data_IF_344004629071
#
_entry.id   IF_344004629071
#
_cell.length_a   1.000
_cell.length_b   1.000
_cell.length_c   1.000
_cell.angle_alpha   90.00
_cell.angle_beta   90.00
_cell.angle_gamma   90.00
#
_symmetry.space_group_name_H-M   'P 1'
#
loop_
_entity.id
_entity.type
_entity.pdbx_description
1 polymer ?
#
# COMPACT_ATOMS: atom_id res chain seq x y z
N UNK A 1 22.49 12.29 -4.72
CA UNK A 1 22.04 12.36 -3.72
C UNK A 1 21.38 11.38 -3.56
N UNK A 2 21.24 10.13 -2.55
CA UNK A 2 20.34 9.25 -2.62
C UNK A 2 19.38 9.07 -1.87
N UNK A 3 18.18 9.34 -2.79
CA UNK A 3 16.51 9.15 -2.37
C UNK A 3 16.37 8.98 -1.02
N UNK A 4 16.13 9.71 -0.16
CA UNK A 4 15.46 9.78 1.44
C UNK A 4 14.74 8.61 1.47
N UNK A 5 13.64 8.02 0.44
CA UNK A 5 12.57 7.44 -0.04
C UNK A 5 13.01 5.95 0.06
N UNK A 6 13.92 5.57 0.16
CA UNK A 6 14.55 4.11 0.34
C UNK A 6 14.59 3.16 1.60
N UNK A 7 13.72 3.82 2.42
CA UNK A 7 13.54 3.30 3.53
C UNK A 7 12.09 2.55 3.90
N UNK A 8 11.06 2.50 2.85
CA UNK A 8 9.90 2.40 2.82
C UNK A 8 9.90 1.15 1.78
N UNK A 9 9.04 -0.01 2.14
CA UNK A 9 8.67 -1.39 1.47
C UNK A 9 8.42 -0.98 0.02
N UNK A 10 8.53 -1.68 -0.69
CA UNK A 10 7.73 -1.55 -1.86
C UNK A 10 6.42 -2.00 -2.06
N UNK A 11 5.28 -1.93 -2.41
CA UNK A 11 3.98 -2.53 -1.71
C UNK A 11 3.46 -2.45 -2.85
N UNK A 12 3.73 -2.45 -4.44
CA UNK A 12 3.51 -3.01 -5.51
C UNK A 12 4.63 -3.03 -6.70
N UNK A 13 4.51 -4.04 -7.66
CA UNK A 13 4.94 -3.93 -8.90
C UNK A 13 4.26 -4.52 -9.84
N UNK A 14 4.84 -3.64 -11.20
CA UNK A 14 4.31 -3.89 -12.62
C UNK A 14 5.12 -3.13 -13.62
N UNK A 15 4.42 -3.60 -14.76
CA UNK A 15 4.96 -3.58 -16.16
C UNK A 15 4.58 -2.66 -16.86
N UNK A 16 5.60 -1.52 -17.93
CA UNK A 16 4.97 -0.97 -18.63
C UNK A 16 5.46 -0.77 -20.01
N UNK A 17 4.65 -0.89 -20.95
CA UNK A 17 5.55 -0.73 -22.58
C UNK A 17 5.60 0.70 -22.26
N UNK A 18 5.66 1.78 -22.44
CA UNK A 18 6.01 3.06 -22.03
C UNK A 18 6.04 3.85 -20.63
N UNK A 19 7.29 4.19 -20.77
CA UNK A 19 8.12 4.37 -19.33
C UNK A 19 7.19 6.16 -19.15
N UNK A 20 6.62 6.71 -20.17
CA UNK A 20 6.12 8.36 -19.81
C UNK A 20 4.15 7.58 -19.44
N UNK A 21 4.03 6.87 -19.79
CA UNK A 21 2.48 6.06 -19.83
C UNK A 21 2.93 5.21 -17.67
N UNK A 22 3.31 5.67 -16.99
CA UNK A 22 3.52 4.91 -15.68
C UNK A 22 3.09 5.58 -15.04
N UNK A 23 1.73 4.78 -14.27
CA UNK A 23 0.63 5.36 -13.18
C UNK A 23 1.30 6.14 -12.37
N UNK A 24 0.77 6.96 -12.17
CA UNK A 24 0.93 8.03 -10.96
C UNK A 24 1.32 7.26 -9.63
N UNK A 25 2.18 7.46 -9.09
CA UNK A 25 2.89 6.79 -7.83
C UNK A 25 3.55 5.69 -8.08
N UNK A 26 3.93 5.12 -9.64
CA UNK A 26 5.03 4.20 -9.73
C UNK A 26 6.25 5.01 -10.35
N UNK A 27 7.36 4.36 -9.77
CA UNK A 27 8.63 4.89 -10.70
C UNK A 27 9.27 3.69 -11.97
N UNK A 28 9.47 3.90 -13.05
CA UNK A 28 9.72 2.91 -14.19
C UNK A 28 11.30 2.62 -13.80
N UNK A 29 11.86 1.49 -13.52
CA UNK A 29 13.71 1.31 -13.63
C UNK A 29 13.86 1.06 -14.93
N UNK A 30 14.74 2.09 -15.55
CA UNK A 30 15.18 2.33 -17.11
C UNK A 30 16.34 2.14 -17.52
N UNK A 31 16.72 1.48 -16.13
CA UNK A 31 18.48 1.48 -16.74
C UNK A 31 19.11 0.26 -15.41
N UNK A 32 19.81 -0.11 -16.03
CA UNK A 32 20.41 -1.59 -15.23
C UNK A 32 21.42 -0.96 -14.30
N UNK A 33 21.79 -1.40 -13.23
CA UNK A 33 22.08 -0.90 -12.18
C UNK A 33 23.47 -0.90 -12.05
N UNK A 34 24.07 -2.31 -13.49
CA UNK A 34 26.06 -2.52 -13.14
C UNK A 34 26.14 -1.32 -14.53
N UNK A 35 25.46 -1.41 -15.29
CA UNK A 35 26.41 -0.78 -16.81
C UNK A 35 25.27 0.42 -17.32
N UNK A 36 24.54 0.86 -16.00
CA UNK A 36 23.30 1.82 -16.66
C UNK A 36 22.99 1.86 -18.18
N UNK A 37 22.72 0.69 -18.46
CA UNK A 37 22.52 0.37 -19.98
C UNK A 37 20.60 0.32 -19.89
N UNK A 38 19.76 0.30 -21.03
CA UNK A 38 18.45 0.46 -21.01
C UNK A 38 18.28 -0.93 -20.50
N UNK A 39 17.04 -0.71 -19.61
CA UNK A 39 16.76 -2.33 -18.60
C UNK A 39 15.53 -2.45 -19.43
N UNK A 40 15.25 -2.78 -20.70
CA UNK A 40 14.34 -3.15 -21.24
C UNK A 40 14.15 -4.79 -20.89
N UNK A 41 12.97 -5.29 -20.19
CA UNK A 41 12.83 -6.89 -20.28
C UNK A 41 12.34 -7.53 -21.55
N UNK A 42 11.92 -6.91 -22.86
CA UNK A 42 11.58 -6.97 -23.90
C UNK A 42 12.41 -6.66 -25.21
N UNK A 43 13.46 -7.83 -24.78
CA UNK A 43 14.93 -7.81 -26.24
C UNK A 43 14.62 -8.51 -26.65
N UNK A 44 13.96 -7.92 -28.36
CA UNK A 44 14.04 -8.64 -29.63
C UNK A 44 15.41 -8.64 -29.69
N UNK A 45 15.36 -10.11 -30.90
CA UNK A 45 16.53 -10.77 -31.76
C UNK A 45 16.35 -9.20 -32.46
N UNK A 46 17.58 -8.51 -32.98
CA UNK A 46 18.23 -7.59 -33.72
C UNK A 46 17.78 -7.23 -35.09
N UNK A 47 16.92 -8.31 -35.45
CA UNK A 47 16.32 -7.94 -36.99
C UNK A 47 14.95 -7.40 -37.30
N UNK A 48 14.48 -6.94 -36.05
CA UNK A 48 13.07 -5.65 -36.22
C UNK A 48 13.61 -4.16 -36.14
N UNK A 49 13.88 -3.63 -37.87
CA UNK A 49 14.27 -2.36 -37.34
C UNK A 49 13.39 -0.87 -37.15
N UNK A 50 12.25 -1.43 -37.40
CA UNK A 50 10.64 -0.51 -37.43
C UNK A 50 9.82 -0.24 -36.36
N UNK A 51 9.85 -0.97 -34.90
CA UNK A 51 9.40 -0.64 -33.65
C UNK A 51 9.53 -2.26 -32.67
N UNK A 52 10.50 -2.45 -31.73
CA UNK A 52 10.30 -3.15 -31.30
C UNK A 52 9.20 -3.18 -29.60
N UNK A 53 8.32 -3.66 -29.14
CA UNK A 53 7.20 -3.62 -28.02
C UNK A 53 9.21 -3.70 -27.24
N UNK A 54 8.56 -2.36 -26.00
CA UNK A 54 9.74 -2.67 -24.71
C UNK A 54 9.02 -2.51 -23.53
N UNK A 55 9.50 -3.16 -22.38
CA UNK A 55 9.06 -3.47 -21.23
C UNK A 55 10.16 -2.59 -20.10
N UNK A 56 9.15 -2.49 -19.58
CA UNK A 56 9.77 -1.83 -18.18
C UNK A 56 9.34 -2.40 -16.87
N UNK A 57 9.94 -2.52 -16.15
CA UNK A 57 9.56 -3.01 -14.58
C UNK A 57 9.47 -1.44 -13.55
N UNK A 58 8.15 -1.17 -13.23
CA UNK A 58 7.82 -0.03 -12.32
C UNK A 58 7.40 -0.35 -10.84
N UNK A 59 8.04 0.40 -9.91
CA UNK A 59 7.44 0.01 -8.44
C UNK A 59 6.69 1.16 -7.84
N UNK A 60 6.13 0.70 -6.90
CA UNK A 60 5.48 1.91 -5.98
C UNK A 60 5.68 1.86 -4.25
N UNK A 61 6.00 2.58 -3.99
CA UNK A 61 5.74 2.67 -2.54
C UNK A 61 4.76 3.27 -1.74
N UNK A 62 3.72 3.90 -1.99
CA UNK A 62 2.37 4.55 -1.71
C UNK A 62 1.50 3.34 -1.11
N UNK A 63 1.23 4.07 0.21
CA UNK A 63 0.39 3.00 1.32
C UNK A 63 -0.93 4.11 0.56
N UNK A 64 -2.09 3.29 0.36
CA UNK A 64 -3.70 3.66 0.09
C UNK A 64 -4.13 4.46 1.75
N UNK A 65 -4.18 5.67 1.52
CA UNK A 65 -4.54 6.25 3.04
C UNK A 65 -5.96 5.81 3.96
N UNK A 66 -6.43 4.87 3.21
CA UNK A 66 -8.16 4.20 3.33
C UNK A 66 -8.01 2.83 3.45
N UNK A 67 -6.87 2.08 3.06
CA UNK A 67 -7.34 0.61 3.50
C UNK A 67 -6.91 0.15 4.82
N UNK A 68 -7.89 -0.63 5.47
CA UNK A 68 -7.47 -1.45 6.39
C UNK A 68 -6.09 -2.35 6.73
N UNK A 69 -5.89 -3.11 5.80
CA UNK A 69 -4.44 -3.59 5.64
C UNK A 69 -3.40 -3.09 3.92
N UNK A 70 -2.61 -2.88 4.20
CA UNK A 70 -1.27 -2.28 3.61
C UNK A 70 -1.22 -3.77 3.59
N UNK A 71 -0.96 -3.83 1.75
CA UNK A 71 0.27 -5.02 1.53
C UNK A 71 1.52 -4.55 1.24
N UNK A 72 2.51 -5.62 1.01
CA UNK A 72 3.91 -5.49 0.99
C UNK A 72 4.12 -6.45 -0.06
N UNK A 73 5.01 -6.07 -0.53
CA UNK A 73 5.85 -6.91 -1.06
C UNK A 73 6.68 -8.00 -0.70
N UNK A 74 7.11 -9.05 -0.67
CA UNK A 74 7.78 -9.50 0.60
C UNK A 74 8.69 -10.84 -0.75
N UNK A 75 8.35 -11.24 -1.97
CA UNK A 75 9.20 -11.93 -3.07
C UNK A 75 9.03 -11.94 -4.30
N UNK A 76 9.85 -12.17 -5.37
CA UNK A 76 9.90 -12.22 -6.36
C UNK A 76 10.49 -13.73 -7.05
N UNK A 77 9.96 -14.08 -7.66
CA UNK A 77 10.24 -14.73 -8.95
C UNK A 77 9.92 -14.41 -10.41
N UNK A 78 11.10 -15.72 -11.37
CA UNK A 78 10.55 -15.62 -12.60
C UNK A 78 10.45 -17.27 -12.94
N UNK A 79 9.56 -17.23 -13.89
CA UNK A 79 8.68 -18.67 -14.18
C UNK A 79 8.99 -18.28 -15.74
N UNK A 80 8.90 -19.96 -16.39
CA UNK A 80 8.55 -19.80 -17.80
C UNK A 80 6.95 -20.10 -17.73
N UNK A 81 6.84 -19.60 -19.05
CA UNK A 81 4.88 -19.76 -19.37
C UNK A 81 4.60 -20.79 -19.17
N UNK A 82 5.13 -21.64 -19.85
CA UNK A 82 5.21 -23.70 -19.49
C UNK A 82 4.64 -24.00 -17.74
N UNK A 83 5.24 -23.58 -17.09
CA UNK A 83 5.32 -23.51 -15.65
C UNK A 83 4.18 -23.27 -14.63
N UNK A 84 4.28 -24.12 -14.02
CA UNK A 84 2.98 -23.60 -12.94
C UNK A 84 3.34 -22.41 -12.00
N UNK A 85 2.58 -21.26 -11.97
CA UNK A 85 2.70 -20.47 -10.62
C UNK A 85 2.77 -21.00 -9.65
N UNK A 86 3.94 -20.67 -8.28
CA UNK A 86 4.34 -20.78 -7.29
C UNK A 86 3.10 -20.61 -6.20
N UNK A 87 2.59 -21.18 -5.25
CA UNK A 87 2.28 -21.00 -4.60
C UNK A 87 2.08 -19.73 -3.48
N UNK A 88 0.79 -18.85 -3.60
CA UNK A 88 1.09 -17.64 -3.12
C UNK A 88 1.34 -16.48 -4.05
N UNK A 89 2.32 -16.70 -4.82
CA UNK A 89 2.41 -15.61 -6.27
C UNK A 89 1.07 -15.47 -7.20
N UNK A 90 1.04 -14.25 -7.80
CA UNK A 90 0.46 -14.25 -8.45
C UNK A 90 1.52 -13.54 -9.68
N UNK A 91 1.60 -13.46 -10.99
CA UNK A 91 2.00 -13.26 -12.09
C UNK A 91 1.43 -12.23 -12.60
N UNK A 92 2.32 -11.25 -13.21
CA UNK A 92 2.26 -10.03 -14.00
C UNK A 92 1.83 -10.13 -15.51
N UNK A 93 1.17 -10.71 -15.97
CA UNK A 93 0.33 -11.07 -17.36
C UNK A 93 0.66 -9.86 -18.33
N UNK A 94 -0.06 -8.95 -17.80
CA UNK A 94 0.02 -7.47 -18.58
C UNK A 94 0.55 -6.34 -18.33
N UNK A 95 0.79 -5.55 -19.39
CA UNK A 95 1.42 -4.53 -19.03
C UNK A 95 0.17 -3.47 -18.23
N UNK A 96 0.55 -2.57 -17.62
CA UNK A 96 -0.61 -1.67 -16.69
C UNK A 96 -1.33 -0.44 -17.86
N UNK A 97 -0.09 -0.17 -18.62
CA UNK A 97 -0.92 1.00 -19.86
C UNK A 97 -1.24 1.13 -20.60
N UNK A 98 -0.94 -0.38 -21.37
CA UNK A 98 -1.53 -0.92 -22.83
C UNK A 98 -1.84 -2.55 -22.51
N UNK A 99 -2.53 -2.91 -21.78
CA UNK A 99 -3.13 -4.02 -21.32
C UNK A 99 -2.27 -5.06 -22.80
N UNK A 100 -1.47 -5.04 -23.31
CA UNK A 100 -0.48 -6.15 -23.68
C UNK A 100 0.29 -6.99 -23.04
N UNK A 101 0.38 -8.09 -23.56
CA UNK A 101 1.45 -9.42 -23.20
C UNK A 101 2.64 -8.93 -22.22
N UNK A 102 3.07 -8.94 -20.91
CA UNK A 102 3.82 -8.32 -20.18
C UNK A 102 5.52 -8.72 -20.41
N UNK A 103 5.55 -9.73 -20.65
CA UNK A 103 7.38 -10.64 -21.08
C UNK A 103 6.58 -11.79 -22.05
N UNK A 104 8.20 -12.23 -22.09
CA UNK A 104 8.18 -13.06 -23.40
C UNK A 104 8.40 -14.29 -22.62
N UNK A 105 7.61 -15.84 -22.96
CA UNK A 105 7.96 -16.94 -22.44
C UNK A 105 8.44 -17.33 -21.37
N UNK A 106 7.77 -15.85 -20.10
CA UNK A 106 7.97 -16.28 -18.97
C UNK A 106 7.10 -15.22 -18.16
N UNK A 107 7.09 -15.03 -16.92
CA UNK A 107 6.07 -14.37 -16.39
C UNK A 107 7.29 -13.83 -14.97
N UNK A 108 6.99 -12.70 -14.50
CA UNK A 108 7.42 -11.95 -13.19
C UNK A 108 6.26 -12.24 -12.35
N UNK A 109 6.71 -13.48 -11.77
CA UNK A 109 5.76 -13.37 -10.38
C UNK A 109 5.83 -13.01 -9.18
N UNK A 110 5.14 -12.18 -8.14
CA UNK A 110 4.85 -11.30 -6.96
C UNK A 110 4.20 -11.98 -5.82
N UNK A 111 4.81 -12.55 -4.64
CA UNK A 111 4.20 -12.59 -3.30
C UNK A 111 4.08 -11.07 -2.67
N UNK A 112 2.78 -10.71 -2.18
CA UNK A 112 1.88 -10.17 -1.42
C UNK A 112 1.64 -10.43 0.10
N UNK A 113 2.00 -9.56 1.17
CA UNK A 113 1.30 -10.42 2.26
C UNK A 113 0.76 -9.00 2.86
N UNK A 114 -0.22 -8.97 4.00
CA UNK A 114 -0.06 -8.01 5.01
C UNK A 114 0.85 -7.79 5.59
N UNK A 115 1.36 -6.19 6.08
CA UNK A 115 2.34 -5.77 6.32
C UNK A 115 2.36 -5.97 8.22
N UNK A 116 0.96 -6.22 8.60
CA UNK A 116 1.21 -6.93 10.19
C UNK A 116 1.42 -8.06 10.03
N UNK A 117 1.67 -8.77 8.90
CA UNK A 117 2.27 -10.70 9.25
C UNK A 117 3.39 -10.81 8.76
N UNK A 118 4.20 -9.49 8.73
CA UNK A 118 5.84 -9.73 8.25
C UNK A 118 6.57 -8.46 8.84
N UNK A 119 7.86 -8.95 9.09
CA UNK A 119 9.45 -8.06 9.75
C UNK A 119 9.89 -7.38 8.41
N UNK A 120 10.32 -7.77 7.72
CA UNK A 120 10.72 -7.82 6.28
C UNK A 120 9.66 -8.14 5.14
N UNK A 121 10.63 -7.13 3.96
CA UNK A 121 9.80 -6.86 2.50
C UNK A 121 10.87 -6.36 1.69
N UNK A 122 10.54 -6.63 0.09
CA UNK A 122 11.33 -6.12 -0.96
C UNK A 122 11.32 -4.51 -0.97
N UNK A 123 12.34 -3.83 -0.38
CA UNK A 123 12.84 -2.32 -0.38
C UNK A 123 13.66 -2.14 -1.61
N UNK A 124 14.22 -2.79 -2.39
CA UNK A 124 14.85 -2.37 -3.46
C UNK A 124 15.14 -3.98 -4.91
N UNK A 125 14.45 -3.28 -5.70
CA UNK A 125 14.83 -3.73 -7.10
C UNK A 125 16.21 -3.50 -7.76
N UNK A 126 17.20 -4.35 -8.21
CA UNK A 126 17.94 -3.78 -9.17
C UNK A 126 17.92 -4.91 -10.42
N UNK A 127 18.54 -4.33 -12.03
CA UNK A 127 18.05 -5.28 -12.78
C UNK A 127 19.24 -5.06 -13.78
N UNK A 128 20.50 -6.29 -13.75
CA UNK A 128 21.76 -6.59 -13.97
C UNK A 128 22.01 -6.91 -15.85
N UNK A 129 22.25 -6.11 -16.55
CA UNK A 129 22.75 -6.68 -17.84
C UNK A 129 24.02 -7.56 -18.31
N UNK A 130 24.92 -7.20 -17.81
CA UNK A 130 26.02 -7.88 -17.75
C UNK A 130 26.68 -8.82 -16.13
N UNK A 131 26.18 -8.17 -15.06
CA UNK A 131 26.47 -9.56 -13.72
C UNK A 131 25.35 -10.30 -14.02
N UNK A 132 26.07 -11.62 -13.97
CA UNK A 132 25.20 -12.99 -13.39
C UNK A 132 24.87 -13.69 -12.57
N UNK A 133 25.23 -12.93 -11.25
CA UNK A 133 25.61 -12.79 -9.86
C UNK A 133 24.62 -11.73 -9.40
N UNK A 134 23.80 -11.49 -8.45
CA UNK A 134 23.32 -10.71 -7.41
C UNK A 134 24.23 -10.01 -7.07
N UNK A 135 24.26 -8.87 -7.01
CA UNK A 135 24.90 -8.02 -5.66
C UNK A 135 25.23 -8.17 -4.20
N UNK A 136 26.05 -7.78 -3.25
CA UNK A 136 25.99 -8.58 -2.18
C UNK A 136 24.63 -8.25 -1.37
N UNK A 137 24.21 -8.77 -0.42
CA UNK A 137 22.86 -8.69 0.10
C UNK A 137 21.75 -8.55 -0.92
N UNK A 138 21.82 -9.41 -1.81
CA UNK A 138 20.28 -8.88 -3.38
C UNK A 138 20.48 -10.73 -3.43
N UNK A 139 19.08 -11.16 -3.50
CA UNK A 139 18.81 -12.23 -3.74
C UNK A 139 18.15 -12.27 -5.23
N UNK A 140 18.64 -13.39 -5.97
CA UNK A 140 18.09 -13.47 -7.66
C UNK A 140 16.71 -13.88 -7.73
N UNK A 141 15.75 -12.72 -8.50
CA UNK A 141 14.23 -13.52 -8.85
C UNK A 141 14.66 -14.71 -9.77
N UNK A 142 15.57 -14.14 -10.81
CA UNK A 142 15.75 -14.90 -12.28
C UNK A 142 16.07 -13.70 -13.28
N UNK A 143 16.17 -14.41 -14.59
CA UNK A 143 16.51 -14.04 -15.98
C UNK A 143 15.24 -13.74 -16.64
N UNK A 144 15.13 -12.39 -17.25
CA UNK A 144 14.39 -11.87 -18.53
C UNK A 144 14.70 -11.69 -19.41
N UNK A 145 14.96 -12.26 -20.49
CA UNK A 145 15.77 -11.72 -21.96
C UNK A 145 17.39 -11.35 -21.81
N UNK A 146 17.45 -11.65 -21.06
CA UNK A 146 19.31 -11.48 -21.12
C UNK A 146 19.67 -10.64 -19.61
N UNK A 147 18.54 -10.04 -18.77
CA UNK A 147 18.74 -9.09 -17.86
C UNK A 147 18.09 -10.00 -16.51
N UNK A 148 19.17 -10.16 -15.52
CA UNK A 148 18.92 -10.66 -14.19
C UNK A 148 18.16 -9.76 -13.26
N UNK A 149 17.35 -10.16 -12.82
CA UNK A 149 15.96 -9.44 -11.76
C UNK A 149 16.57 -10.10 -10.43
N UNK A 150 16.97 -9.15 -9.80
CA UNK A 150 17.46 -8.99 -8.24
C UNK A 150 16.78 -8.05 -7.79
N UNK A 151 16.22 -8.62 -6.16
CA UNK A 151 15.89 -7.26 -4.91
C UNK A 151 16.58 -7.93 -3.38
N UNK A 152 16.23 -6.94 -2.80
CA UNK A 152 16.81 -6.96 -1.68
C UNK A 152 15.81 -6.25 -0.75
N UNK A 153 15.63 -7.23 0.80
CA UNK A 153 14.93 -7.05 1.89
C UNK A 153 15.16 -5.97 2.61
N UNK A 154 14.00 -5.47 3.06
CA UNK A 154 14.66 -4.12 3.93
C UNK A 154 13.70 -4.57 5.37
N UNK A 155 14.27 -3.70 6.48
CA UNK A 155 13.39 -4.03 7.86
C UNK A 155 11.95 -3.26 7.39
N UNK A 156 10.53 -3.25 7.32
CA UNK A 156 9.15 -2.43 7.69
C UNK A 156 9.34 -1.97 8.81
N UNK A 157 9.73 -0.14 8.38
CA UNK A 157 9.57 0.85 9.58
C UNK A 157 8.58 0.70 10.56
N UNK A 158 7.93 0.66 11.91
CA UNK A 158 7.09 1.13 12.54
C UNK A 158 6.19 1.62 12.20
N UNK A 159 6.49 2.89 11.28
CA UNK A 159 5.60 3.69 11.51
C UNK A 159 4.82 3.64 10.13
N UNK A 160 5.24 2.61 8.94
CA UNK A 160 4.77 2.27 7.99
C UNK A 160 3.32 1.62 7.86
N UNK A 161 2.43 2.14 7.15
CA UNK A 161 0.79 1.83 7.19
C UNK A 161 -0.08 2.31 7.83
N UNK A 162 1.00 2.45 9.38
CA UNK A 162 -0.14 2.95 10.27
C UNK A 162 -0.31 4.25 10.27
N UNK A 163 -2.09 4.46 10.28
CA UNK A 163 -2.69 5.47 10.16
C UNK A 163 -2.73 5.96 11.62
N UNK A 164 -1.67 6.56 11.74
CA UNK A 164 -1.46 7.91 13.04
C UNK A 164 -2.82 8.33 13.15
N UNK A 165 -3.74 8.83 13.75
CA UNK A 165 -4.52 9.34 14.22
C UNK A 165 -4.11 11.10 14.31
N UNK A 166 -4.22 11.36 13.10
CA UNK A 166 -3.59 12.87 13.34
C UNK A 166 -4.08 13.60 14.65
N UNK A 167 -3.56 13.07 16.51
CA UNK A 167 -3.55 13.91 16.94
C UNK A 167 -3.47 15.66 16.99
N UNK A 168 -4.61 15.89 16.61
CA UNK A 168 -4.49 17.65 16.83
C UNK A 168 -3.59 17.71 17.90
N UNK A 169 -2.67 18.73 17.43
CA UNK A 169 -1.86 19.26 18.68
C UNK A 169 -2.53 19.74 19.15
N UNK A 170 -3.27 19.62 20.11
CA UNK A 170 -3.81 20.00 21.57
C UNK A 170 -3.47 19.24 22.59
N UNK A 171 -1.43 19.36 22.62
CA UNK A 171 -1.32 18.93 23.80
C UNK A 171 -2.20 19.33 25.64
N UNK A 172 -2.28 18.16 26.36
CA UNK A 172 -3.18 18.44 27.41
C UNK A 172 -4.62 18.03 26.84
N UNK A 173 -5.25 17.06 26.95
CA UNK A 173 -5.86 17.02 28.04
C UNK A 173 -6.45 15.28 27.74
N UNK A 174 -5.98 14.24 28.45
CA UNK A 174 -5.89 12.43 28.77
C UNK A 174 -6.88 12.69 29.94
N UNK A 175 -7.78 13.71 30.60
CA UNK A 175 -8.08 13.68 31.27
C UNK A 175 -9.36 14.93 31.44
N UNK A 176 -10.68 14.89 31.46
CA UNK A 176 -12.00 15.59 31.06
C UNK A 176 -11.00 16.40 32.59
N UNK A 177 -11.16 18.31 32.37
CA UNK A 177 -10.89 18.84 33.10
C UNK A 177 -12.18 18.72 34.18
N UNK A 178 -11.34 18.65 35.88
CA UNK A 178 -12.33 18.76 36.35
C UNK A 178 -12.64 20.13 36.87
N UNK A 179 -13.96 21.05 36.40
CA UNK A 179 -13.98 21.99 36.60
C UNK A 179 -14.34 22.36 38.35
N UNK A 180 -13.20 23.04 39.02
CA UNK A 180 -12.67 23.39 40.14
C UNK A 180 -13.21 24.81 40.43
N UNK A 181 -14.24 25.44 40.61
CA UNK A 181 -14.06 27.00 41.61
C UNK A 181 -14.31 27.80 40.04
N UNK A 182 -15.75 28.31 40.25
CA UNK A 182 -16.18 29.87 40.49
C UNK A 182 -15.82 30.97 39.70
N UNK A 183 -16.77 31.42 39.14
CA UNK A 183 -16.97 32.69 38.94
C UNK A 183 -16.43 33.34 37.19
N UNK A 184 -17.20 33.37 36.53
CA UNK A 184 -17.23 34.84 35.56
C UNK A 184 -18.02 34.67 34.19
N UNK A 185 -19.48 35.11 34.36
CA UNK A 185 -19.97 35.86 33.18
C UNK A 185 -20.11 35.51 31.99
N UNK A 186 -20.87 34.73 31.61
CA UNK A 186 -21.48 34.77 29.89
C UNK A 186 -21.82 36.34 29.93
N UNK A 187 -21.32 36.63 28.55
CA UNK A 187 -22.20 38.03 28.04
C UNK A 187 -21.70 37.97 26.48
N UNK A 188 -22.68 37.85 25.60
CA UNK A 188 -22.36 37.74 23.76
C UNK A 188 -22.50 39.21 23.43
N UNK A 189 -21.60 39.57 22.67
CA UNK A 189 -21.67 40.65 21.17
C UNK A 189 -20.20 40.39 21.00
N UNK A 190 -20.06 40.52 19.29
CA UNK A 190 -20.99 41.45 18.43
C UNK A 190 -20.78 41.11 16.91
N UNK A 191 -21.44 40.87 16.39
CA UNK A 191 -21.66 40.69 14.65
C UNK A 191 -20.66 41.47 14.07
N UNK A 192 -20.64 41.52 12.48
CA UNK A 192 -19.94 42.21 11.80
C UNK A 192 -18.84 41.32 11.34
N UNK A 193 -19.32 40.78 9.78
CA UNK A 193 -19.27 41.48 8.30
C UNK A 193 -19.59 41.11 7.51
N UNK A 194 -20.95 41.35 6.98
CA UNK A 194 -21.37 41.34 5.29
C UNK A 194 -20.27 41.20 4.17
N UNK A 195 -19.82 40.03 3.35
CA UNK A 195 -19.27 40.22 2.64
C UNK A 195 -19.83 39.32 1.41
N UNK A 196 -20.63 39.78 0.67
CA UNK A 196 -21.35 39.32 -1.02
C UNK A 196 -20.26 39.20 -1.58
N UNK A 197 -20.06 37.61 -2.37
CA UNK A 197 -19.82 37.34 -3.77
C UNK A 197 -20.22 35.78 -4.26
N UNK A 198 -21.44 35.97 -5.08
CA UNK A 198 -21.21 34.73 -6.21
C UNK A 198 -20.29 34.18 -6.96
N UNK A 199 -19.85 32.75 -6.72
CA UNK A 199 -19.25 32.01 -8.16
C UNK A 199 -19.07 30.57 -8.17
N UNK A 200 -20.49 30.02 -8.72
CA UNK A 200 -20.63 28.52 -9.08
C UNK A 200 -19.53 27.62 -8.63
N UNK A 201 -19.44 26.60 -8.11
CA UNK A 201 -18.28 25.71 -7.80
C UNK A 201 -19.24 23.97 -7.57
N UNK A 202 -18.63 23.62 -9.12
CA UNK A 202 -18.63 21.94 -9.03
C UNK A 202 -18.88 21.15 -7.62
N UNK A 203 -19.82 20.67 -7.67
CA UNK A 203 -20.44 19.92 -6.45
C UNK A 203 -19.20 18.70 -5.85
N UNK A 204 -18.34 17.92 -7.02
CA UNK A 204 -17.25 16.78 -6.80
C UNK A 204 -16.03 17.26 -6.57
N UNK A 205 -15.68 18.53 -6.27
CA UNK A 205 -14.10 18.59 -6.03
C UNK A 205 -14.49 19.62 -4.63
N UNK A 206 -13.60 18.92 -3.26
CA UNK A 206 -13.38 19.42 -2.13
C UNK A 206 -11.91 20.19 -2.79
N UNK A 207 -12.06 21.17 -3.46
CA UNK A 207 -11.27 22.11 -3.61
C UNK A 207 -10.99 22.48 -2.09
N UNK A 208 -9.87 22.27 -1.07
CA UNK A 208 -9.48 22.80 0.43
C UNK A 208 -8.69 23.94 0.12
N UNK A 209 -10.43 24.97 0.41
CA UNK A 209 -10.47 25.61 0.90
C UNK A 209 -10.54 26.00 1.94
N UNK A 210 -10.24 26.68 2.95
CA UNK A 210 -9.88 27.05 3.89
C UNK A 210 -11.77 27.17 4.66
N UNK A 211 -12.43 26.86 4.47
CA UNK A 211 -14.00 26.97 4.89
C UNK A 211 -13.84 26.14 6.36
N UNK A 212 -14.10 26.88 7.50
CA UNK A 212 -14.38 26.44 8.49
C UNK A 212 -15.25 25.74 8.40
N UNK A 213 -15.42 24.69 9.15
CA UNK A 213 -16.40 23.56 9.56
C UNK A 213 -18.07 24.43 10.08
N UNK A 214 -19.24 23.81 9.27
CA UNK A 214 -19.95 24.56 10.31
C UNK A 214 -20.34 23.35 11.24
N UNK A 215 -20.02 24.28 12.29
CA UNK A 215 -20.43 23.37 13.25
C UNK A 215 -21.92 23.37 13.61
N UNK A 216 -22.26 22.20 14.36
CA UNK A 216 -24.30 22.19 14.40
C UNK A 216 -24.49 21.50 13.22
N UNK A 217 -23.92 20.99 12.28
CA UNK A 217 -24.27 20.22 10.79
C UNK A 217 -24.65 18.69 11.56
N UNK A 218 -26.30 18.32 11.73
CA UNK A 218 -25.75 17.21 12.63
C UNK A 218 -26.07 16.18 11.94
N UNK A 219 -24.80 14.88 11.83
CA UNK A 219 -24.48 14.19 11.25
C UNK A 219 -26.05 13.20 10.91
N UNK A 220 -26.83 13.52 10.32
CA UNK A 220 -27.89 12.87 9.70
C UNK A 220 -27.82 12.44 8.18
N UNK A 221 -28.18 10.43 8.20
CA UNK A 221 -27.74 10.10 7.47
C UNK A 221 -29.01 11.05 6.19
N UNK A 222 -28.86 10.25 4.82
CA UNK A 222 -29.88 11.23 3.81
C UNK A 222 -31.19 10.38 3.79
N UNK A 223 -32.24 11.16 4.56
CA UNK A 223 -33.80 10.25 4.31
C UNK A 223 -33.91 9.58 3.24
N UNK A 224 -33.35 9.38 2.04
CA UNK A 224 -33.43 8.74 1.17
C UNK A 224 -32.56 7.44 1.47
N UNK A 225 -31.47 6.89 1.75
CA UNK A 225 -30.85 6.07 2.42
C UNK A 225 -31.49 5.80 3.64
N UNK A 226 -31.59 6.24 4.49
CA UNK A 226 -32.47 6.19 5.71
C UNK A 226 -33.77 4.93 5.06
N UNK A 227 -34.40 5.69 4.09
CA UNK A 227 -35.56 5.17 3.56
C UNK A 227 -35.01 3.41 2.78
N UNK A 228 -33.77 3.55 2.16
CA UNK A 228 -33.50 2.74 1.43
C UNK A 228 -33.07 1.21 2.75
N UNK A 229 -32.34 1.48 3.51
CA UNK A 229 -31.90 1.02 5.04
C UNK A 229 -32.91 0.06 5.93
N UNK A 230 -34.32 1.13 6.32
CA UNK A 230 -35.49 0.58 6.56
C UNK A 230 -35.90 -0.39 5.80
N UNK A 231 -36.46 -0.05 4.39
CA UNK A 231 -36.59 -0.99 3.72
C UNK A 231 -35.77 -2.68 3.17
N UNK A 232 -34.80 -2.67 3.89
CA UNK A 232 -33.08 -3.68 3.65
C UNK A 232 -33.32 -3.65 5.42
N UNK A 233 -34.09 -4.48 5.99
CA UNK A 233 -34.49 -4.92 7.30
C UNK A 233 -32.89 -5.89 7.11
N UNK A 234 -31.92 -5.78 7.93
CA UNK A 234 -31.03 -6.71 8.32
C UNK A 234 -31.18 -7.93 8.82
N UNK A 235 -32.36 -8.58 9.12
CA UNK A 235 -33.27 -9.63 10.28
C UNK A 235 -32.35 -10.78 10.00
N UNK A 236 -31.87 -10.70 9.14
CA UNK A 236 -31.29 -12.29 8.38
C UNK A 236 -29.35 -12.57 8.27
N UNK A 237 -28.92 -11.53 9.26
CA UNK A 237 -27.47 -11.45 9.26
C UNK A 237 -27.54 -12.62 11.11
N UNK A 238 -26.77 -13.28 10.87
CA UNK A 238 -26.83 -14.22 11.73
C UNK A 238 -25.97 -13.52 12.95
N UNK A 239 -26.61 -13.81 14.39
CA UNK A 239 -26.33 -13.20 15.62
C UNK A 239 -24.09 -12.97 15.59
N UNK A 240 -24.25 -12.23 15.70
CA UNK A 240 -22.12 -12.31 15.94
C UNK A 240 -22.03 -12.62 17.16
N UNK A 241 -21.50 -13.91 17.46
CA UNK A 241 -21.28 -14.04 18.69
C UNK A 241 -20.17 -13.02 19.33
N UNK A 242 -21.04 -12.60 20.57
CA UNK A 242 -20.19 -11.53 21.22
C UNK A 242 -18.49 -12.46 21.74
N UNK A 243 -17.70 -12.24 21.32
CA UNK A 243 -16.68 -12.87 22.15
C UNK A 243 -15.41 -11.99 22.69
N UNK A 244 -16.01 -11.97 24.52
CA UNK A 244 -15.16 -11.07 25.15
C UNK A 244 -13.70 -10.96 25.13
N UNK A 245 -12.85 -10.07 25.15
CA UNK A 245 -11.54 -10.47 25.40
C UNK A 245 -11.25 -11.66 26.00
N UNK A 246 -12.08 -12.17 27.45
CA UNK A 246 -11.80 -13.05 28.39
C UNK A 246 -12.16 -14.37 27.34
N UNK A 247 -13.50 -14.29 27.01
CA UNK A 247 -13.46 -15.85 26.26
C UNK A 247 -12.33 -15.74 25.33
N UNK A 248 -11.74 -15.04 24.32
CA UNK A 248 -10.66 -15.09 23.20
C UNK A 248 -9.38 -15.75 23.94
N UNK A 249 -8.88 -15.16 25.21
CA UNK A 249 -8.27 -15.38 25.68
C UNK A 249 -7.94 -17.32 26.74
N UNK A 250 -9.76 -17.33 27.26
CA UNK A 250 -9.62 -18.62 27.70
C UNK A 250 -9.92 -19.44 26.39
N UNK A 251 -10.39 -19.37 24.94
CA UNK A 251 -10.37 -20.08 23.79
C UNK A 251 -9.30 -20.65 23.39
N UNK A 252 -8.63 -19.56 23.32
CA UNK A 252 -7.05 -19.44 22.74
C UNK A 252 -5.63 -19.34 23.16
N UNK A 253 -5.89 -18.76 24.76
CA UNK A 253 -4.71 -18.77 25.25
C UNK A 253 -3.83 -20.53 25.41
N UNK A 254 -2.58 -20.41 24.58
CA UNK A 254 -1.44 -20.95 24.31
C UNK A 254 -0.19 -21.12 25.44
N UNK A 255 -0.60 -21.96 26.53
CA UNK A 255 1.07 -21.92 27.43
C UNK A 255 1.59 -22.44 27.29
N UNK A 256 1.95 -22.97 25.77
CA UNK A 256 3.35 -23.68 25.58
C UNK A 256 3.82 -25.12 26.55
N UNK A 257 2.75 -25.86 27.33
CA UNK A 257 3.16 -26.83 28.30
C UNK A 257 3.91 -28.16 27.65
N UNK A 258 3.20 -28.15 26.64
CA UNK A 258 4.22 -29.19 25.77
C UNK A 258 5.70 -28.78 25.08
N UNK A 259 6.14 -27.85 24.87
CA UNK A 259 7.27 -27.30 24.74
C UNK A 259 7.65 -26.70 25.70
N UNK A 260 7.62 -27.01 26.89
CA UNK A 260 8.51 -26.86 28.02
C UNK A 260 8.62 -28.21 28.64
N UNK A 261 8.16 -28.90 28.55
CA UNK A 261 8.20 -30.27 29.07
C UNK A 261 9.09 -30.81 28.04
N UNK A 262 9.41 -31.07 26.74
CA UNK A 262 10.49 -31.20 26.31
C UNK A 262 11.60 -30.72 26.41
N UNK A 263 11.97 -29.37 26.41
CA UNK A 263 12.56 -28.74 27.06
C UNK A 263 13.49 -29.28 28.61
N UNK A 264 12.55 -29.31 29.12
CA UNK A 264 12.52 -30.12 30.29
C UNK A 264 13.34 -31.77 30.99
N UNK A 265 12.91 -32.24 29.71
CA UNK A 265 13.58 -33.63 29.34
C UNK A 265 14.74 -33.77 28.55
N UNK A 266 15.64 -32.41 28.61
CA UNK A 266 16.88 -32.33 27.87
C UNK A 266 17.90 -32.28 28.44
#
# INVERSE_FOLDING_TARGET
MGDENNVNPITSIIIVADKNRCPRGFSPITKTFDEQNDADLWRESSFNFFSRPVRYLAITRDTPQNTISTHVVTDLCVVKDSDPIPMGFIAIDYTADSKEKALRKKYLCVRTVARDAVVDAVGEIVLLSKMRKPPKNYSSAGEIDGILVCFKHIVIPSSFGVAIPRSRSTTSVLYPPIETNESRHSTPALDRTKMTSITTKNALTIKAGVKRGVEDVPFRLNPQVESILAKNKLEMLPELKKCDSEQLDRDYCYYFTLERAMLSNS
#
